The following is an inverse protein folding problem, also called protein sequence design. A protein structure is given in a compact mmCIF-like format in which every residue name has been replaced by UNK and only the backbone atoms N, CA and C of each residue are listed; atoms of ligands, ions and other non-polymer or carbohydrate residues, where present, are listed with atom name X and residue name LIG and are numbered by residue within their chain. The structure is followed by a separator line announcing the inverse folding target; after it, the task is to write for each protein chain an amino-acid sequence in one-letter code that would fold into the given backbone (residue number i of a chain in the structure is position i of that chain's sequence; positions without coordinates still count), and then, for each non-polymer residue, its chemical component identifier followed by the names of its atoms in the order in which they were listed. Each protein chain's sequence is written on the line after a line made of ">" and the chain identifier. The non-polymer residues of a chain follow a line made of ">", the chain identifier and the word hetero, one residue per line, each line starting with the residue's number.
data_IF_746341311041
#
_entry.id   IF_746341311041
#
_cell.length_a   1.000
_cell.length_b   1.000
_cell.length_c   1.000
_cell.angle_alpha   90.00
_cell.angle_beta   90.00
_cell.angle_gamma   90.00
#
_symmetry.space_group_name_H-M   'P 1'
#
loop_
_entity.id
_entity.type
_entity.pdbx_description
1 polymer ?
#
# COMPACT_ATOMS: atom_id res chain seq x y z
N UNK A 1 -43.65 9.74 1.82
CA UNK A 1 -43.06 9.19 3.03
C UNK A 1 -42.18 8.07 3.05
N UNK A 2 -40.62 8.44 2.94
CA UNK A 2 -39.38 7.71 2.81
C UNK A 2 -39.54 6.81 3.89
N UNK A 3 -39.62 5.25 3.89
CA UNK A 3 -39.31 4.14 5.34
C UNK A 3 -38.12 4.28 5.52
N UNK A 4 -37.57 4.45 6.62
CA UNK A 4 -36.27 4.20 7.50
C UNK A 4 -36.23 2.54 7.37
N UNK A 5 -35.32 2.04 6.65
CA UNK A 5 -34.97 0.69 6.91
C UNK A 5 -33.92 -0.10 7.84
N UNK A 6 -34.27 -0.48 8.77
CA UNK A 6 -33.19 -0.88 9.77
C UNK A 6 -32.32 -1.90 9.86
N UNK A 7 -31.46 -2.69 9.83
CA UNK A 7 -30.87 -4.00 10.25
C UNK A 7 -30.13 -4.34 11.55
N UNK A 8 -30.67 -4.95 11.67
CA UNK A 8 -30.33 -5.62 13.48
C UNK A 8 -29.37 -6.70 12.79
N UNK A 9 -28.40 -6.12 13.62
CA UNK A 9 -26.73 -7.26 13.55
C UNK A 9 -27.06 -8.00 15.05
N UNK A 10 -26.96 -9.18 15.40
CA UNK A 10 -26.83 -9.80 16.16
C UNK A 10 -24.80 -9.78 16.39
N UNK A 11 -24.26 -9.60 17.52
CA UNK A 11 -22.79 -9.75 18.10
C UNK A 11 -22.83 -10.67 18.65
N UNK A 12 -23.61 -11.30 19.31
CA UNK A 12 -23.64 -12.99 20.03
C UNK A 12 -24.78 -12.50 20.83
N UNK A 13 -25.54 -13.82 21.15
CA UNK A 13 -26.48 -13.87 22.05
C UNK A 13 -26.92 -13.15 23.14
N UNK A 14 -26.37 -12.19 23.63
CA UNK A 14 -27.13 -11.19 24.05
C UNK A 14 -26.91 -9.42 23.71
N UNK A 15 -26.37 -9.20 22.59
CA UNK A 15 -26.58 -8.18 22.02
C UNK A 15 -27.12 -7.75 20.76
N UNK A 16 -27.34 -6.51 20.20
CA UNK A 16 -27.90 -6.57 18.80
C UNK A 16 -28.09 -4.80 18.75
N UNK A 17 -27.02 -4.90 17.30
CA UNK A 17 -26.55 -3.23 17.02
C UNK A 17 -28.03 -2.58 16.34
N UNK A 18 -28.24 -2.32 15.51
CA UNK A 18 -29.75 -1.41 14.59
C UNK A 18 -28.92 -0.35 14.04
N UNK A 19 -28.74 -0.30 12.76
CA UNK A 19 -28.45 0.67 12.10
C UNK A 19 -29.50 1.18 11.01
N UNK A 20 -29.98 2.10 10.99
CA UNK A 20 -30.46 2.57 9.90
C UNK A 20 -29.87 3.21 8.68
N UNK A 21 -30.55 2.98 7.61
CA UNK A 21 -30.13 3.41 6.41
C UNK A 21 -31.23 4.09 5.44
N UNK A 22 -30.83 4.68 4.45
CA UNK A 22 -31.29 5.19 3.13
C UNK A 22 -30.91 4.66 2.09
N UNK A 23 -32.05 4.20 1.02
CA UNK A 23 -31.42 3.84 0.23
C UNK A 23 -31.53 4.28 -1.05
N UNK A 24 -30.79 5.24 -1.87
CA UNK A 24 -30.59 5.54 -3.28
C UNK A 24 -30.73 4.71 -4.52
N UNK A 25 -31.37 5.12 -5.33
CA UNK A 25 -31.44 4.10 -6.51
C UNK A 25 -30.46 4.60 -8.05
N UNK A 26 -29.64 3.86 -8.50
CA UNK A 26 -29.47 4.17 -9.73
C UNK A 26 -27.64 4.21 -10.16
N UNK A 27 -27.13 3.25 -10.64
CA UNK A 27 -26.13 3.31 -10.98
C UNK A 27 -25.61 4.59 -12.60
N UNK A 28 -24.74 4.91 -12.78
CA UNK A 28 -23.72 5.57 -13.53
C UNK A 28 -22.33 6.17 -13.85
N UNK A 29 -22.20 5.93 -14.55
CA UNK A 29 -20.43 5.51 -15.03
C UNK A 29 -19.88 7.21 -14.59
N UNK A 30 -19.33 7.34 -14.29
CA UNK A 30 -17.69 8.19 -13.84
C UNK A 30 -16.56 8.39 -14.29
N UNK A 31 -16.53 8.92 -15.57
CA UNK A 31 -14.87 10.03 -15.70
C UNK A 31 -14.49 10.63 -14.98
N UNK A 32 -13.28 10.84 -14.39
CA UNK A 32 -12.52 11.68 -13.63
C UNK A 32 -11.54 12.62 -14.08
N UNK A 33 -12.25 13.38 -14.49
CA UNK A 33 -11.45 15.07 -14.62
C UNK A 33 -12.48 16.17 -15.04
N UNK A 34 -12.51 17.24 -13.84
CA UNK A 34 -13.16 17.65 -13.25
C UNK A 34 -14.58 18.13 -12.95
N UNK A 35 -14.73 17.71 -11.64
CA UNK A 35 -15.46 18.76 -10.85
C UNK A 35 -15.45 17.95 -9.51
N UNK A 36 -15.35 19.09 -8.35
CA UNK A 36 -15.28 18.61 -7.24
C UNK A 36 -16.45 18.37 -6.59
N UNK A 37 -16.95 16.85 -6.86
CA UNK A 37 -18.32 16.66 -5.82
C UNK A 37 -18.10 16.96 -4.23
N UNK A 38 -18.08 17.95 -3.60
CA UNK A 38 -18.21 18.32 -2.05
C UNK A 38 -18.59 19.63 -1.99
N UNK A 39 -18.84 20.55 -2.44
CA UNK A 39 -19.43 21.96 -2.04
C UNK A 39 -20.59 21.62 -0.40
N UNK A 40 -21.10 20.77 -0.56
CA UNK A 40 -21.62 20.04 0.75
C UNK A 40 -20.89 19.89 1.94
N UNK A 41 -19.51 18.71 1.63
CA UNK A 41 -18.88 18.83 3.25
C UNK A 41 -17.81 20.22 3.47
N UNK A 42 -17.77 20.50 2.23
CA UNK A 42 -16.72 22.07 2.83
C UNK A 42 -17.50 22.79 3.48
N UNK A 43 -19.29 23.06 2.83
CA UNK A 43 -19.91 23.66 3.90
C UNK A 43 -20.03 23.45 5.15
N UNK A 44 -20.27 22.14 5.48
CA UNK A 44 -20.36 21.32 6.40
C UNK A 44 -19.32 21.36 7.75
N UNK A 45 -18.06 21.55 6.91
CA UNK A 45 -16.71 21.87 7.23
C UNK A 45 -16.38 23.04 8.02
N UNK A 46 -16.07 24.16 7.36
CA UNK A 46 -16.92 25.46 7.52
C UNK A 46 -17.78 25.84 8.80
N UNK A 47 -18.68 25.48 8.57
CA UNK A 47 -19.92 25.30 9.52
C UNK A 47 -19.97 24.93 11.20
N UNK A 48 -19.01 23.61 10.59
CA UNK A 48 -18.48 23.31 11.90
C UNK A 48 -17.56 23.84 12.42
N UNK A 49 -16.13 24.98 11.95
CA UNK A 49 -15.08 24.85 12.50
C UNK A 49 -15.64 26.81 12.89
N UNK A 50 -16.77 26.80 11.97
CA UNK A 50 -17.47 28.31 13.10
C UNK A 50 -18.10 28.11 14.10
N UNK A 51 -18.34 26.87 14.67
CA UNK A 51 -19.17 26.62 15.60
C UNK A 51 -18.71 26.50 16.68
N UNK A 52 -17.24 25.61 16.77
CA UNK A 52 -16.23 25.46 17.97
C UNK A 52 -15.22 26.08 17.80
N UNK A 53 -15.07 27.45 18.71
CA UNK A 53 -14.21 27.77 19.61
C UNK A 53 -13.16 27.03 20.35
N UNK A 54 -12.75 26.19 20.15
CA UNK A 54 -11.34 25.77 20.26
C UNK A 54 -10.07 26.15 19.82
N UNK A 55 -9.69 26.81 20.82
CA UNK A 55 -7.74 27.34 20.49
C UNK A 55 -7.64 26.09 20.81
N UNK A 56 -7.37 25.09 20.28
CA UNK A 56 -6.16 24.03 19.62
C UNK A 56 -5.19 24.83 18.56
N UNK A 57 -4.14 25.14 19.35
CA UNK A 57 -2.95 25.64 18.16
C UNK A 57 -2.98 24.42 16.88
N UNK A 58 -3.50 24.02 16.39
CA UNK A 58 -2.95 23.73 15.05
C UNK A 58 -1.99 24.63 14.27
N UNK A 59 -0.53 24.07 15.20
CA UNK A 59 0.48 24.37 14.40
C UNK A 59 0.56 24.18 12.11
N UNK A 60 0.17 24.86 11.84
CA UNK A 60 -0.35 24.40 10.09
C UNK A 60 1.47 24.60 10.10
N UNK A 61 2.24 24.40 10.23
CA UNK A 61 4.05 23.49 9.88
C UNK A 61 3.43 23.21 8.73
N UNK A 62 3.20 23.51 7.33
CA UNK A 62 3.71 23.31 6.62
C UNK A 62 3.79 21.70 5.73
N UNK A 63 2.55 21.55 5.16
CA UNK A 63 2.71 20.64 3.96
C UNK A 63 3.85 21.76 2.91
N UNK A 64 4.47 21.18 2.81
CA UNK A 64 5.54 21.36 1.50
C UNK A 64 5.12 20.78 1.03
N UNK A 65 4.64 21.31 -0.59
CA UNK A 65 4.79 20.88 -1.67
C UNK A 65 5.74 20.45 -1.75
N UNK A 66 5.47 19.16 -3.12
CA UNK A 66 6.71 18.41 -3.05
C UNK A 66 7.75 19.73 -4.12
N UNK A 67 9.20 19.58 -4.09
CA UNK A 67 10.22 20.53 -4.53
C UNK A 67 10.22 20.40 -6.05
N UNK A 68 9.60 20.76 -6.83
CA UNK A 68 9.85 20.00 -8.11
C UNK A 68 11.41 19.85 -8.15
N UNK A 69 12.37 18.67 -8.12
CA UNK A 69 13.25 18.57 -8.58
C UNK A 69 13.12 18.24 -9.85
N UNK A 70 14.41 18.87 -10.66
CA UNK A 70 14.48 18.72 -12.10
C UNK A 70 15.27 17.48 -12.33
N UNK A 71 15.45 16.59 -11.46
CA UNK A 71 15.96 15.23 -11.53
C UNK A 71 15.18 14.19 -12.37
N UNK A 72 16.20 13.65 -13.26
CA UNK A 72 15.65 12.88 -14.33
C UNK A 72 14.38 11.43 -13.62
N UNK A 73 13.27 10.97 -14.04
CA UNK A 73 13.25 9.83 -13.04
C UNK A 73 14.25 8.51 -13.28
N UNK A 74 14.24 7.62 -12.31
CA UNK A 74 15.14 6.59 -11.65
C UNK A 74 14.99 5.94 -13.16
N UNK A 75 16.45 5.18 -13.50
CA UNK A 75 16.40 4.73 -15.16
C UNK A 75 15.82 3.68 -15.20
N UNK A 76 15.62 2.63 -13.98
CA UNK A 76 14.39 1.65 -13.34
C UNK A 76 14.33 1.39 -11.99
N UNK A 77 13.32 0.28 -11.67
CA UNK A 77 13.13 0.05 -10.86
C UNK A 77 12.97 -1.81 -10.83
N UNK A 78 13.94 -2.06 -9.72
CA UNK A 78 14.01 -3.69 -9.46
C UNK A 78 12.61 -3.79 -8.03
N UNK A 79 12.11 -4.52 -8.60
CA UNK A 79 10.72 -4.89 -7.53
C UNK A 79 11.32 -6.32 -7.06
N UNK A 80 11.30 -6.21 -5.85
CA UNK A 80 11.86 -7.76 -5.04
C UNK A 80 10.64 -8.18 -4.45
N UNK A 81 10.35 -9.88 -4.72
CA UNK A 81 9.34 -10.12 -4.10
C UNK A 81 9.72 -11.58 -3.42
N UNK A 82 9.41 -11.30 -2.11
CA UNK A 82 9.71 -12.81 -0.97
C UNK A 82 8.04 -13.86 -1.08
N UNK A 83 8.62 -14.55 -1.75
CA UNK A 83 7.50 -15.67 -2.34
C UNK A 83 7.61 -16.78 -1.00
N UNK A 84 6.67 -16.81 -0.31
CA UNK A 84 6.36 -18.25 0.87
C UNK A 84 5.64 -18.70 0.11
N UNK A 85 4.38 -18.51 -0.25
CA UNK A 85 2.80 -19.58 -0.88
C UNK A 85 3.03 -19.42 -2.28
N UNK A 86 2.64 -20.71 -2.77
CA UNK A 86 2.58 -21.56 -4.09
C UNK A 86 1.42 -20.21 -4.83
N UNK A 87 0.27 -20.71 -3.65
CA UNK A 87 -0.93 -20.21 -4.32
C UNK A 87 -1.04 -18.20 -4.99
N UNK A 88 0.17 -17.71 -4.55
CA UNK A 88 0.09 -16.03 -4.90
C UNK A 88 0.89 -16.04 -6.71
N UNK A 89 1.53 -16.99 -7.27
CA UNK A 89 1.85 -16.95 -8.36
C UNK A 89 1.22 -16.01 -9.34
N UNK A 90 0.16 -16.03 -9.75
CA UNK A 90 -1.21 -15.57 -10.43
C UNK A 90 -1.37 -14.37 -10.25
N UNK A 91 -1.11 -13.60 -8.31
CA UNK A 91 -1.30 -12.41 -8.53
C UNK A 91 -0.23 -11.42 -8.52
N UNK A 92 0.96 -11.95 -8.06
CA UNK A 92 1.99 -11.32 -7.98
C UNK A 92 2.71 -11.00 -9.66
N UNK A 93 2.40 -12.06 -10.45
CA UNK A 93 2.51 -11.30 -12.19
C UNK A 93 1.76 -10.66 -12.80
N UNK A 94 0.69 -10.74 -12.17
CA UNK A 94 -0.56 -9.78 -12.32
C UNK A 94 -0.30 -8.42 -12.09
N UNK A 95 -0.04 -8.57 -10.94
CA UNK A 95 0.81 -7.00 -10.01
C UNK A 95 1.61 -6.36 -11.18
N UNK A 96 2.73 -7.20 -11.17
CA UNK A 96 4.03 -6.54 -11.92
C UNK A 96 3.68 -6.12 -13.65
N UNK A 97 3.03 -7.08 -14.29
CA UNK A 97 2.80 -6.91 -15.52
C UNK A 97 2.05 -6.10 -16.08
N UNK A 98 0.84 -5.40 -15.09
CA UNK A 98 0.16 -4.17 -14.93
C UNK A 98 0.51 -2.76 -14.58
N UNK A 99 1.59 -2.76 -13.93
CA UNK A 99 2.72 -1.70 -13.62
C UNK A 99 2.91 -0.80 -15.02
N UNK A 100 2.55 0.87 -15.00
CA UNK A 100 2.84 1.69 -15.83
C UNK A 100 4.21 1.74 -16.78
N UNK A 101 4.64 1.66 -15.15
CA UNK A 101 6.56 2.36 -15.17
C UNK A 101 7.19 0.89 -15.96
N UNK A 102 7.89 1.56 -17.22
CA UNK A 102 7.81 0.71 -18.14
C UNK A 102 9.59 0.12 -17.82
N UNK A 103 10.69 0.50 -17.24
CA UNK A 103 11.73 0.01 -17.28
C UNK A 103 11.81 -0.38 -15.46
N UNK A 104 11.10 -1.64 -15.10
CA UNK A 104 11.69 -2.26 -14.36
C UNK A 104 11.74 -3.77 -14.52
N UNK A 105 12.30 -4.88 -13.51
CA UNK A 105 12.26 -5.89 -13.45
C UNK A 105 11.69 -6.60 -12.31
N UNK A 106 11.74 -7.87 -12.32
CA UNK A 106 10.76 -8.84 -11.01
C UNK A 106 11.52 -9.60 -10.45
N UNK A 107 12.24 -9.50 -9.39
CA UNK A 107 12.65 -10.47 -8.94
C UNK A 107 12.12 -11.29 -7.58
N UNK A 108 12.01 -12.48 -8.05
CA UNK A 108 11.17 -13.49 -7.18
C UNK A 108 12.49 -14.39 -6.24
N UNK A 109 12.40 -14.59 -5.15
CA UNK A 109 13.05 -15.28 -3.90
C UNK A 109 11.90 -16.03 -3.50
N UNK A 110 11.99 -17.60 -3.73
CA UNK A 110 11.06 -18.48 -3.73
C UNK A 110 11.85 -19.59 -2.51
N UNK A 111 11.12 -19.44 -1.66
CA UNK A 111 11.63 -20.92 -0.81
C UNK A 111 11.45 -21.65 -0.85
N UNK A 112 12.59 -22.94 -0.54
CA UNK A 112 12.93 -24.33 -1.31
C UNK A 112 11.63 -25.35 -1.17
N UNK A 113 10.71 -24.81 -0.24
CA UNK A 113 9.20 -26.13 -0.09
C UNK A 113 8.25 -25.72 -1.20
N UNK A 114 8.55 -24.65 -2.25
CA UNK A 114 7.67 -24.30 -3.30
C UNK A 114 8.31 -25.17 -4.60
N UNK A 115 7.91 -25.45 -5.72
CA UNK A 115 7.72 -26.20 -6.92
C UNK A 115 8.42 -24.99 -7.38
N UNK A 116 10.04 -25.30 -8.31
CA UNK A 116 9.61 -23.86 -9.07
C UNK A 116 9.76 -23.99 -10.44
N UNK A 117 8.85 -24.96 -11.20
CA UNK A 117 8.78 -25.43 -12.30
C UNK A 117 7.76 -24.67 -12.87
N UNK A 118 6.67 -24.27 -12.13
CA UNK A 118 5.62 -23.91 -12.21
C UNK A 118 5.19 -22.13 -12.08
N UNK A 119 6.66 -22.07 -11.20
CA UNK A 119 7.23 -20.20 -12.18
C UNK A 119 7.72 -19.67 -12.42
N UNK A 120 9.07 -20.79 -12.94
CA UNK A 120 9.79 -20.43 -13.91
C UNK A 120 8.95 -21.15 -15.49
N UNK A 121 8.19 -21.60 -15.85
CA UNK A 121 7.16 -21.54 -16.66
C UNK A 121 6.46 -20.47 -17.21
N UNK A 122 6.02 -19.67 -15.74
CA UNK A 122 4.71 -18.46 -15.43
C UNK A 122 5.79 -17.66 -15.95
N UNK A 123 6.93 -17.54 -15.39
CA UNK A 123 8.44 -16.12 -15.99
C UNK A 123 8.96 -16.41 -16.95
N UNK A 124 8.50 -17.47 -18.02
CA UNK A 124 8.87 -17.82 -19.25
C UNK A 124 7.69 -16.51 -20.06
N UNK A 125 6.84 -16.39 -20.16
CA UNK A 125 5.47 -15.45 -20.51
C UNK A 125 5.84 -14.24 -20.28
N UNK A 126 6.72 -13.73 -19.14
CA UNK A 126 6.69 -12.26 -18.52
C UNK A 126 8.09 -11.42 -18.98
N UNK A 127 8.20 -10.21 -19.29
CA UNK A 127 9.39 -9.84 -19.04
C UNK A 127 10.07 -9.44 -17.77
N UNK A 128 11.44 -9.68 -17.96
CA UNK A 128 12.55 -8.90 -17.11
C UNK A 128 12.10 -10.13 -15.75
N UNK A 129 11.73 -10.86 -15.41
CA UNK A 129 11.58 -11.80 -14.34
C UNK A 129 12.67 -12.56 -14.20
N UNK A 130 14.04 -12.46 -12.35
CA UNK A 130 14.37 -13.43 -12.71
C UNK A 130 14.00 -14.13 -11.05
N UNK A 131 14.06 -15.88 -10.95
CA UNK A 131 13.76 -16.53 -9.83
C UNK A 131 14.71 -17.10 -9.14
N UNK A 132 14.83 -17.19 -7.77
CA UNK A 132 15.92 -17.27 -7.16
C UNK A 132 15.42 -18.30 -6.04
N UNK A 133 15.59 -19.67 -5.92
CA UNK A 133 15.38 -20.50 -5.33
C UNK A 133 16.53 -20.43 -3.70
N UNK A 134 15.74 -20.40 -2.72
CA UNK A 134 16.94 -20.95 -1.49
C UNK A 134 16.24 -21.63 -0.21
N UNK A 135 17.22 -21.87 0.64
CA UNK A 135 16.81 -23.17 1.59
C UNK A 135 16.15 -22.51 2.74
N UNK A 136 14.70 -23.35 3.08
CA UNK A 136 13.59 -22.71 4.34
C UNK A 136 14.35 -22.07 5.49
N UNK A 137 15.33 -22.64 5.65
CA UNK A 137 16.25 -21.79 6.72
C UNK A 137 16.73 -20.69 6.93
N UNK A 138 16.74 -20.34 5.28
CA UNK A 138 17.28 -18.65 5.13
C UNK A 138 15.84 -17.34 5.86
N UNK A 139 16.64 -16.15 6.93
CA UNK A 139 15.73 -15.41 7.50
C UNK A 139 15.48 -14.42 6.06
N UNK A 140 14.20 -13.60 6.43
CA UNK A 140 13.54 -12.45 5.65
C UNK A 140 14.88 -11.90 5.45
N UNK A 141 15.53 -11.06 6.06
CA UNK A 141 16.99 -10.32 5.87
C UNK A 141 17.88 -11.12 4.63
N UNK A 142 18.31 -12.45 5.15
CA UNK A 142 19.28 -13.02 4.06
C UNK A 142 18.32 -13.07 2.14
N UNK A 143 17.73 -13.42 2.18
CA UNK A 143 16.49 -13.13 0.92
C UNK A 143 16.40 -11.87 0.40
N UNK A 144 16.08 -11.08 1.18
CA UNK A 144 16.32 -9.74 0.98
C UNK A 144 17.41 -9.26 0.11
N UNK A 145 18.29 -9.73 1.05
CA UNK A 145 19.99 -8.82 0.43
C UNK A 145 20.26 -10.19 -0.69
N UNK A 146 19.74 -11.48 -0.90
CA UNK A 146 19.89 -11.74 -1.99
C UNK A 146 19.29 -11.04 -3.87
N UNK A 147 18.15 -10.65 -3.29
CA UNK A 147 17.31 -9.94 -4.12
C UNK A 147 18.05 -8.44 -4.76
N UNK A 148 18.44 -7.68 -3.16
CA UNK A 148 19.30 -6.86 -3.89
C UNK A 148 20.72 -6.62 -4.70
N UNK A 149 21.13 -7.93 -4.26
CA UNK A 149 22.51 -8.38 -5.25
C UNK A 149 22.24 -9.06 -6.32
N UNK A 150 20.87 -9.03 -6.86
CA UNK A 150 20.75 -9.60 -8.25
C UNK A 150 19.67 -8.90 -8.80
N UNK A 151 19.60 -7.29 -7.84
CA UNK A 151 18.64 -6.02 -8.94
C UNK A 151 20.14 -5.42 -9.41
N UNK A 152 19.47 -5.12 -10.81
CA UNK A 152 19.66 -4.39 -12.07
C UNK A 152 19.69 -3.00 -11.44
N UNK A 153 18.52 -2.36 -11.20
CA UNK A 153 18.44 -1.05 -10.71
C UNK A 153 18.73 -0.58 -9.49
N UNK A 154 19.16 1.10 -9.63
CA UNK A 154 19.47 1.34 -8.18
C UNK A 154 18.01 1.86 -7.38
N UNK A 155 17.43 1.83 -7.84
CA UNK A 155 15.55 2.40 -6.85
C UNK A 155 15.41 0.94 -7.07
N UNK A 156 15.17 0.51 -5.85
CA UNK A 156 14.60 -0.63 -5.41
C UNK A 156 13.06 -0.91 -4.80
N UNK A 157 12.09 -1.58 -5.13
CA UNK A 157 11.04 -1.38 -4.43
C UNK A 157 10.45 -2.80 -3.69
N UNK A 158 9.83 -3.12 -2.97
CA UNK A 158 9.29 -4.67 -2.52
C UNK A 158 7.95 -4.52 -2.82
N UNK A 159 7.55 -5.66 -3.02
CA UNK A 159 5.91 -6.22 -3.06
C UNK A 159 5.79 -6.95 -2.72
N UNK A 160 4.45 -7.44 -1.71
CA UNK A 160 3.68 -8.77 -1.18
C UNK A 160 3.38 -9.66 -2.18
N UNK A 161 3.30 -10.87 -2.34
CA UNK A 161 3.04 -12.22 -3.22
C UNK A 161 1.30 -11.84 -3.17
N UNK A 162 1.00 -11.69 -2.35
CA UNK A 162 -0.46 -11.97 -1.95
C UNK A 162 -1.24 -10.28 -2.19
N UNK A 163 -0.63 -9.24 -1.86
CA UNK A 163 -1.25 -7.83 -1.48
C UNK A 163 -1.91 -7.99 -3.21
N UNK A 164 -2.43 -6.19 -3.56
CA UNK A 164 -2.97 -5.65 -4.26
C UNK A 164 -2.04 -4.56 -4.85
N UNK A 165 -1.57 -4.57 -6.52
CA UNK A 165 -0.59 -2.89 -6.53
C UNK A 165 -1.38 -2.68 -8.15
N UNK A 166 -2.34 -1.35 -7.90
CA UNK A 166 -2.47 -0.69 -9.16
C UNK A 166 -1.80 -0.34 -10.33
N UNK A 167 -2.18 -0.28 -11.07
CA UNK A 167 -1.78 -0.05 -12.83
C UNK A 167 -0.10 0.97 -12.09
N UNK A 168 -0.76 2.30 -11.60
CA UNK A 168 -0.22 3.68 -11.41
C UNK A 168 0.50 3.56 -10.43
N UNK A 169 0.78 2.00 -9.62
CA UNK A 169 1.35 2.27 -8.07
C UNK A 169 2.69 2.72 -8.30
N UNK A 170 3.48 1.92 -8.83
CA UNK A 170 5.23 2.02 -9.19
C UNK A 170 5.25 3.42 -9.75
N UNK A 171 4.94 3.97 -10.66
CA UNK A 171 4.68 5.64 -11.19
C UNK A 171 4.41 6.58 -10.24
N UNK A 172 3.30 6.15 -9.62
CA UNK A 172 3.16 7.84 -8.13
C UNK A 172 3.92 7.21 -7.16
N UNK A 173 4.85 5.99 -7.14
CA UNK A 173 6.04 6.00 -6.37
C UNK A 173 7.24 6.79 -6.32
N UNK A 174 7.36 6.20 -7.51
CA UNK A 174 8.72 6.85 -8.36
C UNK A 174 8.37 8.62 -8.29
N UNK A 175 6.85 9.06 -8.76
CA UNK A 175 6.89 10.37 -8.38
C UNK A 175 7.45 10.97 -7.38
N UNK A 176 6.57 10.19 -6.26
CA UNK A 176 7.01 11.22 -5.04
C UNK A 176 7.99 10.78 -4.50
N UNK A 177 9.01 9.63 -4.81
CA UNK A 177 10.38 9.80 -4.70
C UNK A 177 11.16 10.77 -5.11
N UNK A 178 10.40 11.41 -6.55
CA UNK A 178 11.75 12.16 -6.89
C UNK A 178 11.42 13.76 -6.57
N UNK A 179 10.14 14.13 -5.86
CA UNK A 179 9.73 15.10 -5.47
C UNK A 179 9.72 15.45 -4.25
N UNK A 180 10.71 14.77 -3.51
CA UNK A 180 10.80 14.72 -2.13
C UNK A 180 12.24 14.40 -2.04
N UNK A 181 12.77 14.83 -1.15
CA UNK A 181 14.02 14.67 -0.45
C UNK A 181 14.08 13.61 0.37
N UNK A 182 13.09 12.26 0.31
CA UNK A 182 13.08 11.15 0.91
C UNK A 182 13.84 10.08 0.66
N UNK A 183 14.14 9.40 1.35
CA UNK A 183 15.47 8.60 1.60
C UNK A 183 14.41 7.09 0.94
N UNK A 184 13.31 7.24 1.74
CA UNK A 184 12.37 6.38 1.77
C UNK A 184 10.95 6.49 1.07
N UNK A 185 10.32 6.05 0.10
CA UNK A 185 8.72 6.03 0.15
C UNK A 185 7.79 5.08 0.59
N UNK A 186 6.74 4.89 1.30
CA UNK A 186 6.15 3.81 1.73
C UNK A 186 4.50 4.62 1.68
N UNK A 187 3.34 3.61 2.34
CA UNK A 187 2.23 3.85 2.41
C UNK A 187 1.81 3.20 3.67
N UNK A 188 1.86 4.48 5.02
CA UNK A 188 1.48 3.63 6.38
C UNK A 188 -0.16 3.86 6.46
N UNK A 189 -0.81 4.58 5.50
CA UNK A 189 -2.02 4.66 5.68
C UNK A 189 -2.72 4.27 3.94
N UNK A 190 -3.49 3.04 4.23
CA UNK A 190 -3.63 2.17 3.10
C UNK A 190 -5.33 1.05 3.50
N UNK A 191 -5.68 0.78 1.96
CA UNK A 191 -7.18 -0.17 2.18
C UNK A 191 -6.71 -1.82 2.66
N UNK A 192 -7.30 -2.37 3.30
CA UNK A 192 -6.93 -3.20 3.71
C UNK A 192 -8.50 -4.27 2.85
N UNK A 193 -8.06 -4.76 2.54
CA UNK A 193 -8.94 -6.01 2.38
C UNK A 193 -8.95 -7.39 3.11
N UNK A 194 -10.30 -7.74 3.71
CA UNK A 194 -10.45 -9.17 4.44
C UNK A 194 -11.43 -9.75 4.04
N UNK A 195 -10.34 -10.81 3.35
CA UNK A 195 -11.08 -11.59 2.05
C UNK A 195 -12.41 -12.37 2.88
N UNK A 196 -11.98 -13.19 4.06
CA UNK A 196 -13.09 -14.08 4.59
C UNK A 196 -14.06 -13.54 4.69
N UNK A 197 -14.42 -12.13 5.19
CA UNK A 197 -15.53 -11.26 5.48
C UNK A 197 -15.94 -10.20 4.43
N UNK A 198 -15.15 -10.45 2.77
CA UNK A 198 -15.50 -9.45 2.35
C UNK A 198 -15.82 -7.99 2.01
N UNK A 199 -14.64 -7.44 3.08
CA UNK A 199 -15.00 -6.46 3.86
C UNK A 199 -13.51 -5.56 3.21
N UNK A 200 -13.91 -4.37 2.53
CA UNK A 200 -12.60 -3.60 2.16
C UNK A 200 -12.80 -2.27 3.61
N UNK A 201 -11.64 -1.99 3.73
CA UNK A 201 -11.51 -1.09 5.07
C UNK A 201 -10.27 -0.06 4.65
N UNK A 202 -10.46 0.82 5.40
CA UNK A 202 -8.88 1.91 5.57
C UNK A 202 -8.07 1.98 6.97
N UNK A 203 -6.76 1.24 6.81
CA UNK A 203 -6.19 1.30 7.98
C UNK A 203 -6.53 2.95 8.82
N UNK A 204 -6.50 2.65 10.25
CA UNK A 204 -7.33 3.88 10.91
C UNK A 204 -5.89 4.87 11.28
N UNK A 205 -4.77 4.56 11.49
CA UNK A 205 -3.70 4.75 12.13
C UNK A 205 -2.74 5.09 10.85
N UNK A 206 -1.76 6.01 10.39
CA UNK A 206 -0.92 6.37 9.38
C UNK A 206 -1.44 7.92 9.38
N UNK A 207 -0.15 8.02 8.17
CA UNK A 207 -0.46 9.38 7.39
C UNK A 207 -0.32 9.43 5.91
N UNK A 208 -0.39 10.43 5.54
CA UNK A 208 -1.09 10.45 3.55
C UNK A 208 0.28 11.80 3.40
N UNK A 209 0.44 11.88 2.02
CA UNK A 209 1.44 12.62 2.14
C UNK A 209 2.36 13.57 2.92
N UNK A 210 2.93 12.98 3.82
CA UNK A 210 3.85 13.67 4.93
C UNK A 210 4.98 12.54 5.16
N UNK A 211 6.12 13.31 5.72
CA UNK A 211 6.98 12.59 6.22
C UNK A 211 6.47 11.89 7.64
N UNK A 212 7.21 10.62 7.48
CA UNK A 212 6.58 9.76 8.84
C UNK A 212 8.35 8.94 9.11
N UNK A 213 7.81 8.50 10.52
CA UNK A 213 9.19 7.14 11.12
C UNK A 213 8.46 6.18 10.66
N UNK A 214 7.10 5.91 10.80
CA UNK A 214 6.84 4.39 10.30
C UNK A 214 7.14 4.04 9.23
N UNK A 215 7.57 2.63 8.56
CA UNK A 215 7.64 1.87 7.75
C UNK A 215 6.42 1.03 7.54
N UNK A 216 5.67 0.76 6.20
CA UNK A 216 5.21 -0.37 5.92
C UNK A 216 5.71 -1.59 5.01
N UNK A 217 6.91 -2.57 5.03
CA UNK A 217 7.36 -3.26 4.13
C UNK A 217 7.10 -3.68 2.87
N UNK A 218 6.05 -4.34 2.31
CA UNK A 218 5.30 -4.12 1.29
C UNK A 218 5.04 -3.03 0.60
N UNK A 219 5.15 -1.95 1.06
CA UNK A 219 5.27 -0.66 0.12
C UNK A 219 6.44 0.29 -0.08
N UNK A 220 7.33 0.02 0.77
CA UNK A 220 8.83 0.55 0.14
C UNK A 220 9.05 0.84 -0.93
N UNK A 221 9.65 1.88 -1.31
CA UNK A 221 10.22 1.95 -2.65
C UNK A 221 11.66 3.19 -2.05
N UNK A 222 13.41 2.73 -2.69
CA UNK A 222 14.24 3.35 -1.93
C UNK A 222 15.44 2.94 -2.88
N UNK A 223 16.15 3.90 -2.87
CA UNK A 223 17.75 3.44 -3.14
C UNK A 223 18.54 2.55 -2.86
N UNK A 224 19.26 1.70 -3.26
CA UNK A 224 20.35 0.22 -3.14
C UNK A 224 20.85 1.14 -2.41
N UNK A 225 22.00 2.46 -2.06
CA UNK A 225 23.40 2.80 -1.54
C UNK A 225 22.76 2.97 -0.28
N UNK A 226 21.33 3.37 0.29
CA UNK A 226 21.22 3.58 1.33
C UNK A 226 20.86 2.14 2.39
N UNK A 227 20.99 1.09 1.85
CA UNK A 227 20.13 -0.43 1.99
C UNK A 227 21.26 -0.03 4.13
N UNK A 228 22.76 -0.52 3.35
CA UNK A 228 23.62 -0.53 4.86
C UNK A 228 23.01 0.52 5.67
N UNK A 229 22.83 1.38 5.57
CA UNK A 229 22.09 2.64 6.67
C UNK A 229 20.88 2.17 6.97
N UNK A 230 19.95 1.38 6.35
CA UNK A 230 18.73 0.88 6.75
C UNK A 230 19.14 -0.73 7.56
N UNK A 231 19.83 -1.37 7.47
CA UNK A 231 20.07 -2.30 8.29
C UNK A 231 20.87 -2.34 9.45
N UNK A 232 21.85 -1.02 9.34
CA UNK A 232 22.14 -0.63 10.68
C UNK A 232 21.52 -0.54 11.78
N UNK A 233 20.77 0.38 11.04
CA UNK A 233 19.68 1.28 11.90
C UNK A 233 18.50 0.39 12.65
N UNK A 234 18.67 -1.12 12.64
CA UNK A 234 17.53 -2.10 13.23
C UNK A 234 16.17 -1.83 12.32
N UNK A 235 16.70 -1.74 10.89
CA UNK A 235 15.20 -2.28 10.09
C UNK A 235 15.57 -3.53 9.54
N UNK A 236 16.12 -4.21 9.90
CA UNK A 236 16.41 -5.81 9.92
C UNK A 236 15.18 -6.23 9.39
N UNK A 237 14.21 -6.49 9.39
CA UNK A 237 12.96 -7.02 9.23
C UNK A 237 12.21 -6.30 8.01
N UNK A 238 12.51 -5.08 7.76
CA UNK A 238 11.52 -4.07 6.86
C UNK A 238 10.35 -3.90 7.43
N UNK A 239 9.65 -4.92 8.89
CA UNK A 239 8.52 -5.10 9.21
C UNK A 239 8.29 -3.91 10.24
N UNK A 240 7.77 -2.41 9.99
CA UNK A 240 7.20 -2.25 11.71
C UNK A 240 8.00 -1.65 12.47
N UNK A 241 9.16 -0.67 12.26
CA UNK A 241 10.26 0.25 13.36
C UNK A 241 10.31 1.12 12.88
N UNK A 242 9.64 2.39 14.23
CA UNK A 242 10.21 3.61 14.61
C UNK A 242 11.54 3.88 13.90
N UNK A 243 11.91 4.56 13.00
CA UNK A 243 13.38 4.77 12.29
C UNK A 243 13.74 6.21 13.97
N UNK A 244 14.91 5.72 14.18
CA UNK A 244 15.80 6.51 15.04
C UNK A 244 16.97 6.96 14.50
N UNK A 245 16.64 7.32 13.06
CA UNK A 245 17.52 7.67 12.17
C UNK A 245 17.34 8.99 11.73
N UNK A 246 18.47 9.45 10.79
CA UNK A 246 18.79 10.48 10.12
C UNK A 246 18.07 10.01 8.72
N UNK A 247 17.52 8.31 8.29
CA UNK A 247 16.92 8.68 7.24
C UNK A 247 15.00 8.96 6.94
N UNK A 248 14.64 10.02 6.21
CA UNK A 248 13.59 10.56 5.90
C UNK A 248 12.70 9.50 5.31
N UNK A 249 11.74 8.94 5.57
CA UNK A 249 10.64 8.56 5.15
C UNK A 249 9.78 8.91 5.18
N UNK A 250 9.12 8.82 4.04
CA UNK A 250 7.86 9.99 3.21
C UNK A 250 6.33 8.87 2.81
N UNK A 251 5.55 9.11 3.89
CA UNK A 251 4.24 8.11 2.89
C UNK A 251 3.34 8.80 2.33
N UNK A 252 3.21 8.28 1.32
CA UNK A 252 2.38 8.67 0.20
C UNK A 252 1.48 8.73 0.87
N UNK A 253 -0.13 9.26 -0.30
CA UNK A 253 -1.44 8.81 -0.52
C UNK A 253 -1.83 7.21 -0.43
N UNK A 254 -3.35 6.96 0.38
CA UNK A 254 -3.70 5.09 0.27
C UNK A 254 -3.87 4.45 -1.00
N UNK A 255 -3.87 5.46 -2.06
CA UNK A 255 -4.42 4.84 -3.53
C UNK A 255 -3.30 3.98 -4.23
N UNK A 256 -4.15 2.95 -4.77
CA UNK A 256 -3.76 2.17 -5.75
C UNK A 256 -2.98 0.69 -4.84
N UNK A 257 -3.00 0.87 -4.13
CA UNK A 257 -2.62 -0.31 -3.13
C UNK A 257 -3.42 -1.36 -2.00
N UNK A 258 -3.71 -2.36 -2.04
CA UNK A 258 -4.60 -3.22 -1.21
C UNK A 258 -3.95 -4.21 -0.29
N UNK A 259 -3.62 -4.04 1.18
CA UNK A 259 -3.47 -5.08 1.82
C UNK A 259 -4.15 -6.25 1.85
N UNK A 260 -3.72 -7.69 1.20
CA UNK A 260 -5.01 -8.36 0.96
C UNK A 260 -4.41 -9.43 2.78
N UNK A 261 -5.99 -10.05 3.13
CA UNK A 261 -5.78 -10.33 5.01
C UNK A 261 -6.70 -11.38 4.79
N UNK A 262 -6.64 -12.82 5.35
CA UNK A 262 -7.21 -13.60 6.00
C UNK A 262 -7.82 -13.75 7.21
N UNK A 263 -7.02 -13.13 8.01
CA UNK A 263 -7.33 -12.74 9.48
C UNK A 263 -8.00 -11.13 9.49
N UNK A 264 -8.95 -11.54 10.56
CA UNK A 264 -9.64 -10.25 10.71
C UNK A 264 -8.67 -9.22 12.15
N UNK A 265 -7.63 -9.79 12.30
CA UNK A 265 -6.97 -9.23 13.92
C UNK A 265 -6.98 -7.38 13.71
N UNK A 266 -6.69 -7.06 12.53
CA UNK A 266 -6.62 -5.46 12.34
C UNK A 266 -7.62 -5.08 12.09
N UNK A 267 -9.56 -5.36 12.15
CA UNK A 267 -10.40 -4.70 11.73
C UNK A 267 -10.79 -3.61 12.86
N UNK A 268 -10.15 -4.31 13.90
CA UNK A 268 -10.90 -3.46 15.05
C UNK A 268 -9.84 -1.79 14.65
N UNK A 269 -8.64 -1.79 14.18
CA UNK A 269 -8.19 -0.50 14.02
C UNK A 269 -8.18 -0.08 12.26
N UNK A 270 -9.29 -0.54 11.89
CA UNK A 270 -9.93 0.13 10.89
C UNK A 270 -11.40 0.95 10.34
N UNK A 271 -11.67 1.75 9.62
CA UNK A 271 -12.28 2.49 9.05
C UNK A 271 -13.43 1.50 7.98
N UNK A 272 -14.11 0.54 8.00
CA UNK A 272 -14.98 -0.09 7.65
C UNK A 272 -15.74 0.97 6.11
N UNK A 273 -15.30 0.21 4.97
CA UNK A 273 -15.68 1.38 3.87
C UNK A 273 -16.74 0.43 2.55
N UNK A 274 -16.54 -0.58 2.97
CA UNK A 274 -17.37 -1.43 1.82
C UNK A 274 -17.83 -2.94 2.69
N UNK A 275 -18.99 -3.50 2.12
CA UNK A 275 -18.77 -4.94 1.89
C UNK A 275 -18.46 -5.15 0.46
N UNK A 276 -17.72 -5.72 -0.09
CA UNK A 276 -17.61 -6.12 -1.93
C UNK A 276 -16.40 -7.22 -1.89
N UNK A 277 -16.89 -8.21 -2.90
CA UNK A 277 -16.12 -9.17 -3.22
C UNK A 277 -14.96 -8.53 -4.92
N UNK A 278 -15.14 -7.14 -4.77
CA UNK A 278 -13.76 -6.64 -5.99
C UNK A 278 -13.64 -5.62 -4.84
N UNK A 279 -12.43 -5.48 -4.95
CA UNK A 279 -11.14 -4.91 -4.14
C UNK A 279 -10.22 -3.83 -4.77
N UNK A 280 -10.58 -4.31 -6.20
CA UNK A 280 -9.68 -4.19 -7.03
C UNK A 280 -9.40 -2.56 -7.37
N UNK A 281 -10.75 -1.99 -7.59
CA UNK A 281 -11.13 -0.43 -7.81
C UNK A 281 -10.26 0.86 -6.87
N UNK A 282 -9.45 0.38 -5.50
CA UNK A 282 -8.96 1.33 -4.76
C UNK A 282 -7.74 1.61 -5.06
#
# INVERSE_FOLDING_TARGET
>A
MVGSNEVKISINKSKTITIKYKRNKKSEIFNPINNPVNKSLDKLIKKNIAKKNIKRKYNSNIVREPKQNDTELPLGVSIITLVNRQKYINNIFKNYERQSYKSKELILIINKNIKTDVWKERANSSENVKIFQVPKEKNLLYRFNLGLKQAKYDTIARFDDKDFYASDYLINSVNVFKNTDADIVEKTKYYIYFKNRKILAIKKFGVENSYTKYLNGPTILFKKNIYDNLIKNSLTSLELNKSNTSIKIYSNDRNGYACVMEEDDLLKDCIVIAKTDDYTGV
#
